data_IF_897713231780
#
_entry.id   IF_897713231780
#
_cell.length_a   1.000
_cell.length_b   1.000
_cell.length_c   1.000
_cell.angle_alpha   90.00
_cell.angle_beta   90.00
_cell.angle_gamma   90.00
#
_symmetry.space_group_name_H-M   'P 1'
#
loop_
_entity.id
_entity.type
_entity.pdbx_description
1 polymer ?
#
# COMPACT_ATOMS: atom_id res chain seq x y z
N UNK A 1 -1.32 10.90 -35.44
CA UNK A 1 -2.68 11.15 -34.45
C UNK A 1 -2.35 9.95 -33.37
N UNK A 2 -3.45 9.12 -33.70
CA UNK A 2 -3.75 7.99 -33.01
C UNK A 2 -2.67 7.17 -32.06
N UNK A 3 -1.35 7.03 -32.17
CA UNK A 3 -0.84 6.53 -31.01
C UNK A 3 0.04 7.14 -29.99
N UNK A 4 -0.12 8.61 -30.70
CA UNK A 4 -0.01 9.82 -29.51
C UNK A 4 -0.97 9.90 -28.70
N UNK A 5 -2.58 10.32 -29.15
CA UNK A 5 -3.53 10.58 -27.93
C UNK A 5 -4.48 9.29 -27.66
N UNK A 6 -4.38 8.21 -28.02
CA UNK A 6 -5.08 6.79 -28.02
C UNK A 6 -4.49 5.91 -26.90
N UNK A 7 -3.25 5.69 -27.52
CA UNK A 7 -2.34 4.39 -27.49
C UNK A 7 -1.59 4.68 -26.12
N UNK A 8 -1.02 5.87 -26.54
CA UNK A 8 0.28 6.92 -25.15
C UNK A 8 -0.50 6.47 -23.83
N UNK A 9 -1.46 7.19 -23.76
CA UNK A 9 -2.17 7.24 -22.65
C UNK A 9 -2.35 6.19 -21.55
N UNK A 10 -3.20 4.91 -22.36
CA UNK A 10 -3.44 3.64 -22.04
C UNK A 10 -2.54 2.79 -22.07
N UNK A 11 -1.30 2.73 -21.98
CA UNK A 11 0.16 2.45 -22.29
C UNK A 11 0.74 2.68 -20.81
N UNK A 12 0.71 3.98 -20.67
CA UNK A 12 1.16 4.95 -19.61
C UNK A 12 0.13 4.04 -18.14
N UNK A 13 -0.89 4.72 -18.31
CA UNK A 13 -1.84 3.58 -17.26
C UNK A 13 -1.87 2.19 -17.25
N UNK A 14 -1.70 1.59 -18.26
CA UNK A 14 -0.63 0.07 -17.82
C UNK A 14 0.21 -0.31 -17.30
N UNK A 15 1.24 0.61 -18.13
CA UNK A 15 2.73 0.32 -17.13
C UNK A 15 2.98 1.13 -15.76
N UNK A 16 2.00 1.83 -15.46
CA UNK A 16 1.74 2.66 -14.31
C UNK A 16 1.21 1.56 -13.29
N UNK A 17 0.47 0.88 -13.30
CA UNK A 17 0.03 -0.71 -12.57
C UNK A 17 0.74 -1.75 -12.64
N UNK A 18 1.71 -2.14 -13.87
CA UNK A 18 2.61 -2.74 -13.53
C UNK A 18 3.50 -2.65 -12.67
N UNK A 19 3.80 -1.68 -12.95
CA UNK A 19 5.12 -1.27 -11.61
C UNK A 19 4.90 -0.97 -10.22
N UNK A 20 3.75 -0.57 -10.41
CA UNK A 20 2.71 -0.64 -8.60
C UNK A 20 2.54 -1.89 -8.02
N UNK A 21 1.88 -2.86 -8.99
CA UNK A 21 1.69 -4.44 -8.80
C UNK A 21 3.11 -5.03 -8.09
N UNK A 22 4.28 -5.03 -9.47
CA UNK A 22 5.38 -5.63 -8.95
C UNK A 22 6.30 -5.03 -7.80
N UNK A 23 5.94 -3.86 -7.63
CA UNK A 23 6.19 -2.94 -6.28
C UNK A 23 5.27 -3.45 -4.95
N UNK A 24 3.71 -3.49 -4.93
CA UNK A 24 2.98 -4.02 -3.83
C UNK A 24 3.05 -5.79 -3.67
N UNK A 25 3.46 -6.38 -4.33
CA UNK A 25 4.05 -7.65 -4.03
C UNK A 25 5.34 -8.30 -3.87
N UNK A 26 6.14 -6.70 -3.80
CA UNK A 26 7.08 -6.94 -3.08
C UNK A 26 6.86 -6.37 -1.56
N UNK A 27 5.16 -6.11 -1.34
CA UNK A 27 5.05 -5.75 0.00
C UNK A 27 3.93 -6.30 0.75
N UNK A 28 4.08 -7.51 0.42
CA UNK A 28 2.98 -8.45 1.54
C UNK A 28 2.88 -8.39 2.92
N UNK A 29 4.39 -8.11 3.31
CA UNK A 29 4.41 -7.41 4.56
C UNK A 29 4.42 -6.12 4.77
N UNK A 30 3.92 -4.99 4.38
CA UNK A 30 4.00 -3.82 3.97
C UNK A 30 1.92 -3.80 4.13
N UNK A 31 1.42 -4.76 3.49
CA UNK A 31 0.43 -4.93 2.90
C UNK A 31 -0.57 -5.86 4.69
N UNK A 32 0.65 -6.26 5.11
CA UNK A 32 0.10 -6.97 6.48
C UNK A 32 0.16 -5.79 7.55
N UNK A 33 1.40 -5.05 8.06
CA UNK A 33 1.82 -4.13 8.74
C UNK A 33 0.86 -2.83 8.68
N UNK A 34 -0.03 -2.52 7.72
CA UNK A 34 -0.96 -1.40 7.44
C UNK A 34 -2.20 -1.84 7.78
N UNK A 35 -2.61 -3.42 7.70
CA UNK A 35 -3.52 -4.01 7.76
C UNK A 35 -3.49 -3.87 9.39
N UNK A 36 -2.36 -5.03 9.88
CA UNK A 36 -2.28 -4.83 11.67
C UNK A 36 -2.53 -3.60 12.33
N UNK A 37 -2.03 -2.55 11.62
CA UNK A 37 -2.43 -1.72 12.30
C UNK A 37 -3.77 -0.32 12.20
N UNK A 38 -4.17 -0.85 10.97
CA UNK A 38 -5.70 -0.26 10.90
C UNK A 38 -6.33 -0.81 11.95
N UNK A 39 -6.34 -2.35 12.03
CA UNK A 39 -7.38 -3.28 13.01
C UNK A 39 -7.42 -2.53 14.24
N UNK A 40 -6.09 -2.26 15.04
CA UNK A 40 -5.37 -1.84 16.13
C UNK A 40 -5.89 -0.53 16.48
N UNK A 41 -5.89 0.27 15.47
CA UNK A 41 -6.29 1.94 15.75
C UNK A 41 -7.95 1.75 15.62
N UNK A 42 -8.60 0.85 14.93
CA UNK A 42 -9.82 1.02 14.71
C UNK A 42 -10.51 0.19 16.28
N UNK A 43 -9.67 -0.93 16.83
CA UNK A 43 -10.31 -1.01 17.97
C UNK A 43 -10.29 -0.13 18.95
N UNK A 44 -8.81 0.41 19.21
CA UNK A 44 -8.88 1.37 20.04
C UNK A 44 -9.70 2.92 20.26
N UNK A 45 -10.44 2.77 18.54
CA UNK A 45 -11.29 3.99 18.62
C UNK A 45 -12.46 3.55 18.77
N UNK A 46 -12.87 2.58 18.94
CA UNK A 46 -14.25 1.52 18.69
C UNK A 46 -14.67 1.89 20.70
N UNK A 47 -12.95 1.25 21.47
CA UNK A 47 -13.22 1.41 22.54
C UNK A 47 -12.70 2.68 23.81
N UNK A 48 -13.02 3.69 22.86
CA UNK A 48 -12.37 4.59 23.45
C UNK A 48 -11.03 4.68 24.22
N UNK A 49 -10.32 4.24 23.66
CA UNK A 49 -8.67 3.96 24.85
C UNK A 49 -8.09 4.72 24.18
N UNK A 50 -6.57 5.42 24.45
CA UNK A 50 -5.36 5.68 23.79
C UNK A 50 -4.88 5.19 23.21
N UNK A 51 -4.23 4.72 22.41
CA UNK A 51 -3.26 3.72 21.61
C UNK A 51 -1.68 4.28 21.81
N UNK A 52 -1.02 3.60 22.15
CA UNK A 52 0.26 3.62 22.52
C UNK A 52 1.11 2.75 21.25
N UNK A 53 1.65 3.55 20.45
CA UNK A 53 2.24 2.56 19.01
C UNK A 53 3.68 2.03 20.03
N UNK A 54 3.94 0.95 19.57
CA UNK A 54 4.73 0.38 19.91
C UNK A 54 5.91 0.38 19.26
N UNK A 55 6.15 0.84 18.08
CA UNK A 55 7.41 0.84 17.65
C UNK A 55 8.10 2.49 17.96
N UNK A 56 7.59 3.31 18.22
CA UNK A 56 7.46 4.96 18.97
C UNK A 56 7.26 4.90 19.84
N UNK A 57 6.63 4.65 20.82
CA UNK A 57 5.81 5.15 21.85
C UNK A 57 4.68 6.51 21.69
N UNK A 58 4.92 6.66 20.70
CA UNK A 58 3.43 8.06 20.88
C UNK A 58 2.44 7.33 20.78
N UNK A 59 1.45 8.01 21.85
CA UNK A 59 0.18 7.86 22.26
C UNK A 59 -0.73 8.79 21.22
N UNK A 60 -1.47 8.20 20.62
CA UNK A 60 -2.70 8.51 20.10
C UNK A 60 -3.89 8.78 20.56
N UNK A 61 -4.70 9.34 20.99
CA UNK A 61 -5.96 9.99 21.54
C UNK A 61 -6.96 9.47 20.04
N UNK A 62 -8.59 9.53 20.44
CA UNK A 62 -9.76 9.13 19.66
C UNK A 62 -9.16 10.28 18.78
N UNK A 63 -9.33 11.14 18.49
CA UNK A 63 -9.10 12.32 17.44
C UNK A 63 -7.89 12.13 16.48
N UNK A 64 -7.07 11.70 17.16
CA UNK A 64 -5.79 11.21 16.37
C UNK A 64 -6.07 9.99 15.59
N UNK A 65 -6.47 9.27 16.19
CA UNK A 65 -7.00 7.47 15.58
C UNK A 65 -7.40 7.81 14.44
N UNK A 66 -9.23 8.80 14.46
CA UNK A 66 -10.11 9.02 13.74
C UNK A 66 -9.17 9.77 12.14
N UNK A 67 -8.24 10.53 12.41
CA UNK A 67 -7.35 10.79 11.31
C UNK A 67 -6.72 9.95 10.95
N UNK A 68 -5.97 8.92 11.33
CA UNK A 68 -4.69 8.05 10.60
C UNK A 68 -6.16 7.18 10.02
N UNK A 69 -6.68 6.78 10.89
CA UNK A 69 -8.28 5.54 10.00
C UNK A 69 -8.41 6.60 9.00
N UNK A 70 -9.10 7.80 8.73
CA UNK A 70 -9.15 8.40 7.70
C UNK A 70 -8.91 8.53 6.35
N UNK A 71 -7.20 8.71 6.90
CA UNK A 71 -6.45 8.49 5.46
C UNK A 71 -6.37 7.30 4.79
N UNK A 72 -6.73 6.35 5.33
CA UNK A 72 -6.59 4.82 5.03
C UNK A 72 -8.37 4.91 4.17
N UNK A 73 -9.80 5.20 4.98
CA UNK A 73 -10.44 4.74 3.94
C UNK A 73 -10.99 5.75 3.22
N UNK A 74 -10.31 7.32 3.53
CA UNK A 74 -11.55 8.18 2.14
C UNK A 74 -11.26 7.98 0.72
N UNK A 75 -9.98 7.70 0.21
CA UNK A 75 -9.11 7.11 -1.19
C UNK A 75 -10.24 6.01 -1.80
N UNK A 76 -11.31 5.35 -0.91
CA UNK A 76 -12.49 4.22 -1.13
C UNK A 76 -13.59 4.97 -1.09
N UNK A 77 -13.61 6.26 -0.40
CA UNK A 77 -15.10 6.73 -0.44
C UNK A 77 -16.13 5.73 0.93
N UNK A 78 -15.35 5.49 1.82
CA UNK A 78 -16.16 4.43 2.51
C UNK A 78 -17.73 5.43 3.65
N UNK A 79 -18.71 4.82 3.22
CA UNK A 79 -19.76 6.15 3.25
C UNK A 79 -19.95 6.09 4.94
N UNK A 80 -19.98 4.37 5.97
CA UNK A 80 -20.08 4.91 6.91
C UNK A 80 -18.82 4.41 7.96
N UNK A 81 -17.85 5.26 8.25
CA UNK A 81 -16.78 4.44 9.06
C UNK A 81 -17.24 4.09 9.85
N UNK A 82 -17.16 4.01 10.45
CA UNK A 82 -18.21 3.61 12.07
C UNK A 82 -18.25 2.14 11.97
N UNK A 83 -19.24 1.85 11.06
CA UNK A 83 -20.08 0.93 10.51
C UNK A 83 -18.93 0.05 10.40
N UNK A 84 -17.88 0.14 9.40
CA UNK A 84 -16.85 -0.31 8.83
C UNK A 84 -15.67 -1.17 9.11
N UNK A 85 -15.42 0.20 10.30
CA UNK A 85 -13.98 -0.28 11.68
C UNK A 85 -15.34 -1.15 12.24
N UNK A 86 -15.90 -1.39 12.89
CA UNK A 86 -16.64 -2.25 13.55
C UNK A 86 -16.79 -3.43 12.69
N UNK A 87 -17.02 -4.16 11.69
CA UNK A 87 -16.90 -5.08 11.09
C UNK A 87 -15.61 -5.15 10.90
N UNK A 88 -14.40 -4.46 10.23
CA UNK A 88 -12.87 -5.19 10.23
C UNK A 88 -12.73 -5.81 11.70
N UNK A 89 -12.58 -5.00 12.73
CA UNK A 89 -12.46 -5.76 13.91
C UNK A 89 -13.08 -6.66 14.34
N UNK A 90 -14.35 -6.81 14.33
CA UNK A 90 -15.10 -8.23 14.41
C UNK A 90 -14.69 -9.27 14.02
N UNK A 91 -14.50 -9.08 12.27
CA UNK A 91 -13.85 -10.08 11.30
C UNK A 91 -12.22 -10.46 12.34
N UNK A 92 -11.66 -9.70 12.56
CA UNK A 92 -10.26 -9.91 12.72
C UNK A 92 -9.91 -10.76 14.12
N UNK A 93 -10.95 -10.15 15.15
CA UNK A 93 -11.00 -10.62 16.47
C UNK A 93 -11.74 -12.31 16.52
N UNK A 94 -12.32 -12.33 15.48
CA UNK A 94 -13.06 -13.52 15.09
C UNK A 94 -12.19 -14.87 14.55
N UNK A 95 -11.19 -13.99 13.66
CA UNK A 95 -10.12 -15.04 12.87
C UNK A 95 -9.11 -15.19 14.00
N UNK A 96 -8.98 -14.22 14.81
CA UNK A 96 -7.78 -14.48 15.87
C UNK A 96 -8.18 -15.49 17.37
N UNK A 97 -9.67 -15.09 17.24
CA UNK A 97 -10.48 -16.90 18.30
C UNK A 97 -9.68 -18.02 17.87
N UNK A 98 -10.16 -17.95 16.75
CA UNK A 98 -10.00 -19.51 15.86
C UNK A 98 -8.68 -20.02 15.59
N UNK A 99 -7.67 -19.16 15.39
CA UNK A 99 -6.47 -19.65 15.16
C UNK A 99 -5.14 -18.47 15.50
N UNK A 100 -5.72 -18.09 16.44
CA UNK A 100 -4.52 -17.07 17.51
C UNK A 100 -3.44 -16.04 16.79
N UNK A 101 -3.94 -16.09 15.14
CA UNK A 101 -2.93 -14.88 14.71
C UNK A 101 -3.79 -14.23 13.76
N UNK A 102 -3.50 -13.06 13.64
CA UNK A 102 -3.83 -11.88 12.47
C UNK A 102 -4.45 -12.74 11.31
N UNK A 103 -5.25 -12.66 10.54
CA UNK A 103 -5.73 -12.55 9.46
C UNK A 103 -5.13 -12.10 8.45
N UNK A 104 -4.28 -12.94 7.33
CA UNK A 104 -3.81 -11.97 6.32
C UNK A 104 -4.54 -10.81 5.79
N UNK A 105 -3.57 -9.94 5.13
CA UNK A 105 -4.40 -8.79 5.25
C UNK A 105 -5.05 -8.80 3.73
N UNK A 106 -4.79 -9.70 2.70
CA UNK A 106 -5.93 -9.85 1.77
C UNK A 106 -6.94 -10.98 1.99
N UNK A 107 -7.25 -11.57 2.96
CA UNK A 107 -8.11 -12.53 3.05
C UNK A 107 -10.01 -11.66 3.65
N UNK A 108 -9.68 -10.46 3.48
CA UNK A 108 -10.91 -9.63 3.93
C UNK A 108 -11.25 -8.64 2.68
N UNK A 109 -11.95 -9.03 1.72
CA UNK A 109 -11.74 -8.12 0.24
C UNK A 109 -12.16 -6.38 0.44
N UNK A 110 -13.24 -6.06 1.51
CA UNK A 110 -13.56 -4.66 1.70
C UNK A 110 -11.81 -3.94 2.19
N UNK A 111 -11.43 -4.23 2.99
CA UNK A 111 -10.35 -4.05 3.49
C UNK A 111 -9.06 -3.91 2.74
N UNK A 112 -8.79 -4.91 2.03
CA UNK A 112 -7.65 -5.39 0.83
C UNK A 112 -8.06 -4.26 0.24
N UNK A 113 -8.84 -4.01 -0.39
CA UNK A 113 -9.64 -3.04 -1.57
C UNK A 113 -9.11 -1.55 -1.06
N UNK A 114 -9.09 -1.31 0.09
CA UNK A 114 -9.15 -0.27 1.21
C UNK A 114 -7.18 0.12 1.14
N UNK A 115 -6.60 -1.10 2.04
CA UNK A 115 -5.16 -0.70 2.02
C UNK A 115 -4.60 -0.83 0.48
N UNK A 116 -5.17 -1.29 -0.42
CA UNK A 116 -4.45 -1.63 -2.01
C UNK A 116 -4.20 0.03 -2.20
N UNK A 117 -5.67 0.48 -2.48
CA UNK A 117 -5.93 2.00 -2.57
C UNK A 117 -5.02 3.06 -2.15
N UNK A 118 -4.69 3.34 -0.60
CA UNK A 118 -4.40 3.89 -0.01
C UNK A 118 -2.57 3.36 0.02
N UNK A 119 -2.15 2.35 -0.40
CA UNK A 119 -0.71 1.94 -0.82
C UNK A 119 -0.43 2.49 -2.33
N UNK A 120 -1.42 2.53 -3.13
CA UNK A 120 -1.42 2.90 -4.13
C UNK A 120 -1.23 4.64 -4.38
N UNK A 121 -1.80 5.26 -3.51
CA UNK A 121 -2.11 6.65 -3.45
C UNK A 121 -0.38 7.24 -2.83
N UNK A 122 0.25 6.34 -2.41
CA UNK A 122 1.85 6.59 -1.73
C UNK A 122 2.73 6.15 -2.95
N UNK A 123 2.45 6.56 -4.15
CA UNK A 123 3.42 6.27 -5.49
C UNK A 123 4.61 7.24 -4.98
N UNK A 124 4.51 8.48 -3.90
CA UNK A 124 5.63 9.39 -4.23
C UNK A 124 6.79 8.52 -3.24
N UNK A 125 6.38 7.42 -1.93
CA UNK A 125 7.15 6.57 -1.67
C UNK A 125 7.58 5.30 -1.95
N UNK A 126 7.12 4.74 -3.67
CA UNK A 126 7.14 3.94 -4.35
C UNK A 126 8.47 4.88 -5.27
N UNK A 127 8.75 6.22 -5.13
CA UNK A 127 9.48 6.56 -6.22
C UNK A 127 11.21 6.28 -5.90
N UNK A 128 11.67 6.18 -5.03
CA UNK A 128 13.46 6.20 -4.36
C UNK A 128 13.16 4.70 -4.66
N UNK A 129 12.67 3.57 -4.15
CA UNK A 129 12.41 2.62 -4.00
C UNK A 129 12.73 1.93 -5.58
N UNK A 130 11.80 2.30 -6.12
CA UNK A 130 12.01 1.59 -7.38
C UNK A 130 13.48 2.47 -8.69
N UNK A 131 13.80 3.82 -8.27
CA UNK A 131 14.99 4.59 -9.10
C UNK A 131 16.16 3.57 -9.15
N UNK A 132 16.47 3.77 -10.71
CA UNK A 132 17.94 3.34 -10.98
C UNK A 132 19.05 4.25 -10.22
N UNK A 133 18.81 5.24 -9.42
CA UNK A 133 20.13 6.21 -8.64
C UNK A 133 20.83 5.51 -7.74
N UNK A 134 21.70 6.28 -8.07
CA UNK A 134 23.04 5.78 -7.26
C UNK A 134 23.68 6.11 -6.28
N UNK A 135 22.68 6.24 -5.03
CA UNK A 135 22.92 6.09 -3.86
C UNK A 135 21.34 5.89 -2.78
N UNK A 136 21.24 4.01 -2.16
CA UNK A 136 20.24 3.65 -1.48
C UNK A 136 21.25 3.43 -0.19
N UNK A 137 20.51 3.02 0.77
CA UNK A 137 20.60 2.32 2.23
C UNK A 137 20.17 1.24 1.91
N UNK A 138 21.11 0.43 2.88
CA UNK A 138 20.83 -1.01 2.46
C UNK A 138 19.49 -1.82 2.58
N UNK A 139 18.60 -0.92 3.38
CA UNK A 139 17.61 -1.83 3.30
C UNK A 139 16.48 -1.68 1.82
N UNK A 140 16.24 0.05 1.16
CA UNK A 140 15.92 0.36 0.36
C UNK A 140 16.60 -0.45 -1.32
N UNK A 141 17.94 -0.28 -0.70
CA UNK A 141 18.64 -1.58 -2.14
C UNK A 141 18.23 -3.03 -2.05
N UNK A 142 17.42 -3.45 -0.93
CA UNK A 142 17.28 -4.99 -0.79
C UNK A 142 15.71 -5.04 -1.64
N UNK A 143 14.97 -3.74 -1.06
CA UNK A 143 13.41 -3.75 -1.80
C UNK A 143 13.64 -3.35 -3.08
N UNK A 144 14.27 -2.80 -4.17
CA UNK A 144 14.69 -2.47 -5.11
C UNK A 144 14.91 -3.48 -5.71
N UNK A 145 15.62 -4.97 -5.43
CA UNK A 145 15.80 -5.95 -5.87
C UNK A 145 15.30 -6.81 -6.12
N UNK A 146 14.35 -7.08 -5.07
CA UNK A 146 12.83 -7.69 -5.00
C UNK A 146 11.92 -7.22 -5.96
N UNK A 147 11.61 -5.89 -6.39
CA UNK A 147 11.04 -5.31 -6.99
C UNK A 147 11.44 -5.66 -8.85
N UNK A 148 12.80 -5.56 -8.97
CA UNK A 148 13.55 -5.71 -10.29
C UNK A 148 13.18 -7.17 -10.56
N UNK A 149 13.60 -8.56 -9.65
CA UNK A 149 12.87 -9.86 -9.74
C UNK A 149 11.45 -10.00 -9.26
N UNK A 150 10.47 -9.18 -9.16
CA UNK A 150 8.92 -9.93 -9.50
C UNK A 150 8.85 -9.25 -10.93
N UNK A 151 9.64 -7.76 -11.25
CA UNK A 151 9.17 -7.51 -12.93
C UNK A 151 9.92 -8.71 -13.70
N UNK A 152 10.67 -9.36 -12.91
CA UNK A 152 11.49 -10.53 -14.28
C UNK A 152 10.35 -11.59 -14.36
N UNK A 153 9.49 -11.88 -12.85
CA UNK A 153 9.05 -12.93 -12.85
C UNK A 153 7.34 -12.65 -13.92
N UNK A 154 6.76 -11.22 -13.85
CA UNK A 154 5.81 -10.95 -15.01
C UNK A 154 6.22 -10.83 -16.55
N UNK A 155 7.55 -11.20 -16.85
CA UNK A 155 8.42 -11.54 -18.77
C UNK A 155 9.13 -10.20 -18.79
N UNK A 156 9.79 -9.51 -17.85
CA UNK A 156 10.35 -8.31 -18.09
C UNK A 156 11.86 -8.66 -18.17
N UNK A 157 13.21 -8.05 -19.17
CA UNK A 157 14.13 -8.42 -18.68
C UNK A 157 14.57 -6.85 -18.39
N UNK A 158 16.12 -7.04 -17.39
CA UNK A 158 16.36 -6.23 -16.33
C UNK A 158 16.63 -4.82 -17.55
N UNK A 159 16.82 -4.66 -19.00
CA UNK A 159 16.87 -3.51 -19.80
C UNK A 159 15.20 -3.30 -19.69
N UNK A 160 14.01 -3.97 -20.10
CA UNK A 160 13.02 -3.32 -20.07
C UNK A 160 12.40 -2.77 -18.86
N UNK A 161 12.94 -3.40 -17.41
CA UNK A 161 12.64 -2.68 -16.34
C UNK A 161 13.24 -1.67 -16.23
N UNK A 162 14.36 -1.37 -16.44
CA UNK A 162 15.13 0.36 -16.38
C UNK A 162 14.73 1.27 -17.14
N UNK A 163 14.17 0.54 -18.63
CA UNK A 163 13.46 1.79 -19.47
C UNK A 163 11.87 1.59 -19.40
N UNK A 164 10.85 1.15 -18.58
CA UNK A 164 9.97 1.55 -18.33
C UNK A 164 10.06 2.38 -16.63
N UNK A 165 11.05 2.24 -15.39
CA UNK A 165 11.20 2.86 -14.96
C UNK A 165 11.32 4.26 -15.11
N UNK A 166 12.33 3.95 -15.96
CA UNK A 166 12.89 5.66 -16.20
C UNK A 166 11.93 6.50 -16.97
N UNK A 167 10.91 6.16 -18.22
CA UNK A 167 10.35 6.23 -18.47
C UNK A 167 9.18 6.75 -17.53
N UNK A 168 8.65 5.74 -16.75
CA UNK A 168 7.62 6.15 -14.86
C UNK A 168 7.77 7.53 -14.61
N UNK A 169 8.67 7.38 -14.18
CA UNK A 169 9.77 8.39 -13.34
C UNK A 169 9.17 9.70 -14.33
N UNK A 170 9.97 10.05 -15.39
CA UNK A 170 9.95 10.97 -16.36
C UNK A 170 8.34 11.82 -16.68
N UNK A 171 7.35 10.76 -16.77
CA UNK A 171 6.12 10.99 -16.78
C UNK A 171 5.59 11.92 -15.42
N UNK A 172 5.50 10.73 -14.62
CA UNK A 172 5.28 11.46 -12.88
C UNK A 172 5.82 12.40 -12.56
N UNK A 173 7.01 12.93 -12.47
CA UNK A 173 7.92 14.16 -12.47
C UNK A 173 7.54 15.42 -13.22
N UNK A 174 6.72 14.92 -14.26
CA UNK A 174 6.40 15.98 -15.49
C UNK A 174 4.64 16.66 -15.25
N UNK A 175 4.01 16.15 -14.27
CA UNK A 175 2.68 16.47 -14.10
C UNK A 175 2.68 16.64 -12.63
#
# INVERSE_FOLDING_TARGET
>A
EFIKTELAPRYEEFIGNEIQKAYLESYTEYGQNVFDRYISYADAWIEEQDYKDPDTGQLYNREVLDAELSKIEKPVGIANPKDFRNEVVKFALRHRANTGKNPAWNSYEKLRDVIEKHMFSQVEELLPVISFGSKKDSKTEGKHQEFVERMRGHGYTDRQVRRLVEWYMRVNKAG
#
